data_IF_577916016912
#
_entry.id   IF_577916016912
#
_cell.length_a   1.000
_cell.length_b   1.000
_cell.length_c   1.000
_cell.angle_alpha   90.00
_cell.angle_beta   90.00
_cell.angle_gamma   90.00
#
_symmetry.space_group_name_H-M   'P 1'
#
loop_
_entity.id
_entity.type
_entity.pdbx_description
1 polymer ?
#
# COMPACT_ATOMS: atom_id res chain seq x y z
N UNK A 1 4.24 -2.31 -18.29
CA UNK A 1 4.20 -3.94 -17.54
C UNK A 1 4.59 -4.31 -16.01
N UNK A 2 6.16 -3.89 -16.16
CA UNK A 2 6.39 -4.58 -15.04
C UNK A 2 6.11 -4.63 -13.40
N UNK A 3 5.00 -3.83 -13.31
CA UNK A 3 4.15 -3.36 -11.74
C UNK A 3 2.65 -4.04 -12.11
N UNK A 4 2.00 -4.70 -13.31
CA UNK A 4 1.20 -5.44 -13.44
C UNK A 4 1.51 -6.72 -13.18
N UNK A 5 2.76 -7.08 -13.36
CA UNK A 5 3.44 -8.30 -13.34
C UNK A 5 3.54 -8.81 -11.81
N UNK A 6 4.12 -8.10 -11.00
CA UNK A 6 4.19 -7.47 -9.62
C UNK A 6 3.24 -7.53 -8.91
N UNK A 7 1.53 -7.43 -9.10
CA UNK A 7 1.06 -7.22 -8.41
C UNK A 7 -0.13 -8.81 -9.09
N UNK A 8 -0.13 -9.31 -9.91
CA UNK A 8 -0.27 -10.84 -10.03
C UNK A 8 0.04 -11.87 -9.46
N UNK A 9 1.86 -11.95 -9.48
CA UNK A 9 2.67 -12.70 -8.78
C UNK A 9 2.02 -12.53 -7.41
N UNK A 10 2.04 -11.43 -6.63
CA UNK A 10 1.74 -11.45 -4.89
C UNK A 10 0.45 -11.54 -4.95
N UNK A 11 -0.62 -11.49 -6.08
CA UNK A 11 -1.82 -11.39 -5.97
C UNK A 11 -2.83 -10.73 -5.32
N UNK A 12 -2.33 -9.21 -5.72
CA UNK A 12 -2.35 -7.93 -5.17
C UNK A 12 -3.34 -7.07 -5.78
N UNK A 13 -3.77 -5.76 -5.48
CA UNK A 13 -4.13 -4.41 -6.20
C UNK A 13 -2.76 -4.03 -7.03
N UNK A 14 -3.25 -3.45 -8.16
CA UNK A 14 -2.05 -2.46 -8.21
C UNK A 14 -1.83 -1.14 -7.51
N UNK A 15 -2.55 -0.89 -6.53
CA UNK A 15 -2.93 0.11 -5.71
C UNK A 15 -1.57 -0.59 -4.46
N UNK A 16 -1.89 -1.85 -4.06
CA UNK A 16 -1.19 -2.16 -3.01
C UNK A 16 0.23 -2.47 -3.31
N UNK A 17 1.01 -2.81 -4.77
CA UNK A 17 1.92 -3.14 -5.37
C UNK A 17 2.54 -1.39 -5.43
N UNK A 18 2.14 -0.45 -5.52
CA UNK A 18 2.49 0.94 -6.10
C UNK A 18 2.79 1.38 -4.45
N UNK A 19 1.59 0.99 -3.54
CA UNK A 19 2.18 1.19 -2.05
C UNK A 19 3.42 1.08 -1.56
N UNK A 20 3.31 -0.39 -1.85
CA UNK A 20 4.53 -1.33 -1.25
C UNK A 20 6.12 -0.85 -1.82
N UNK A 21 5.87 -0.69 -3.15
CA UNK A 21 7.20 0.11 -3.66
C UNK A 21 7.55 1.22 -3.47
N UNK A 22 6.83 2.01 -3.20
CA UNK A 22 6.81 3.19 -2.70
C UNK A 22 7.08 3.26 -1.44
N UNK A 23 7.01 2.26 -0.43
CA UNK A 23 7.46 2.08 1.24
C UNK A 23 9.07 2.16 0.78
N UNK A 24 8.85 1.24 0.17
CA UNK A 24 10.49 0.64 -0.22
C UNK A 24 11.61 1.75 -1.12
N UNK A 25 10.96 2.39 -1.81
CA UNK A 25 11.87 3.70 -2.13
C UNK A 25 12.20 4.77 -0.93
N UNK A 26 11.02 5.04 -0.34
CA UNK A 26 10.88 6.01 0.90
C UNK A 26 12.08 5.68 1.67
N UNK A 27 12.34 4.18 2.42
CA UNK A 27 13.16 3.66 3.04
C UNK A 27 14.79 3.43 2.17
N UNK A 28 14.98 3.72 1.14
CA UNK A 28 16.04 3.48 0.42
C UNK A 28 16.55 4.72 1.00
N UNK A 29 15.67 6.06 0.58
CA UNK A 29 15.89 7.04 0.38
C UNK A 29 16.22 8.26 2.25
N UNK A 30 15.33 7.42 3.19
CA UNK A 30 15.58 7.70 4.62
C UNK A 30 17.16 7.13 5.00
N UNK A 31 17.03 5.75 4.20
CA UNK A 31 18.53 5.12 4.90
C UNK A 31 19.59 5.58 3.91
N UNK A 32 19.77 6.15 2.96
CA UNK A 32 21.16 6.59 2.21
C UNK A 32 21.38 8.47 2.39
N UNK A 33 20.79 8.74 3.21
CA UNK A 33 20.28 9.78 4.06
C UNK A 33 20.84 9.73 6.14
N UNK A 34 21.05 7.77 6.22
CA UNK A 34 21.44 7.34 7.25
C UNK A 34 23.62 7.74 7.22
N UNK A 35 24.01 9.21 7.37
CA UNK A 35 24.88 9.64 8.15
C UNK A 35 23.90 10.18 9.11
N UNK A 36 22.77 10.21 9.24
CA UNK A 36 21.96 10.69 10.35
C UNK A 36 21.66 9.21 11.41
N UNK A 37 22.52 9.14 12.40
CA UNK A 37 22.42 8.00 13.66
C UNK A 37 21.38 8.01 14.26
N UNK A 38 20.27 8.97 13.93
CA UNK A 38 18.33 8.49 14.30
C UNK A 38 17.73 7.74 14.02
N UNK A 39 18.22 7.42 12.63
CA UNK A 39 17.35 6.23 11.70
C UNK A 39 17.63 4.43 12.27
N UNK A 40 16.63 3.98 12.83
CA UNK A 40 16.89 2.99 12.68
C UNK A 40 15.90 1.89 12.32
N UNK A 41 16.45 1.16 11.70
CA UNK A 41 15.52 -0.14 11.29
C UNK A 41 15.29 -0.76 12.16
N UNK A 42 14.25 -1.72 12.24
CA UNK A 42 13.08 -1.63 11.13
C UNK A 42 12.38 -0.32 11.40
N UNK A 43 11.55 0.58 10.33
CA UNK A 43 11.04 1.97 10.47
C UNK A 43 9.75 1.37 9.99
N UNK A 44 9.13 2.18 10.86
CA UNK A 44 7.28 2.13 11.07
C UNK A 44 6.97 3.25 10.30
N UNK A 45 5.88 3.31 8.85
CA UNK A 45 5.65 4.23 8.42
C UNK A 45 4.02 4.78 7.85
N UNK A 46 3.35 4.96 8.59
CA UNK A 46 1.62 5.35 8.56
C UNK A 46 1.40 5.60 7.25
N UNK A 47 1.07 4.91 6.33
CA UNK A 47 0.27 5.26 4.91
C UNK A 47 -1.61 5.69 5.10
N UNK A 48 -1.57 6.77 5.04
CA UNK A 48 -3.39 6.92 4.80
C UNK A 48 -3.74 6.78 3.05
N UNK A 49 -4.75 6.49 3.11
CA UNK A 49 -5.74 6.66 1.98
C UNK A 49 -7.17 6.63 2.02
N UNK A 50 -7.77 6.52 0.53
CA UNK A 50 -9.16 7.59 0.92
C UNK A 50 -9.53 5.98 0.21
N UNK A 51 -10.77 5.90 0.62
CA UNK A 51 -11.13 4.60 -0.60
C UNK A 51 -13.10 5.25 -0.70
N UNK A 52 -13.24 4.81 -2.19
CA UNK A 52 -14.53 5.22 -2.75
C UNK A 52 -15.75 4.21 -2.19
N UNK A 53 -16.76 4.76 -1.27
CA UNK A 53 -17.43 3.65 -0.43
C UNK A 53 -18.96 3.95 -1.87
N UNK A 54 -19.00 4.93 -2.60
CA UNK A 54 -20.27 4.65 -3.78
C UNK A 54 -21.13 3.48 -3.93
N UNK A 55 -20.29 2.18 -4.30
CA UNK A 55 -20.59 1.40 -4.26
C UNK A 55 -21.54 -0.02 -3.22
N UNK A 56 -20.67 0.49 -2.31
CA UNK A 56 -21.03 -0.42 -0.61
C UNK A 56 -22.50 0.72 -0.15
N UNK A 57 -22.62 1.54 -0.70
CA UNK A 57 -23.79 2.29 0.03
C UNK A 57 -25.30 1.88 -0.51
N UNK A 58 -26.24 1.77 0.58
CA UNK A 58 -27.79 0.84 -0.12
C UNK A 58 -28.43 2.21 0.14
N UNK A 59 -29.18 2.66 -1.15
CA UNK A 59 -29.39 2.88 -2.48
C UNK A 59 -27.51 2.57 -2.99
N UNK A 60 -27.36 1.95 -3.97
CA UNK A 60 -25.81 2.24 -4.89
C UNK A 60 -26.24 3.53 -4.82
N UNK A 61 -25.00 4.72 -5.01
CA UNK A 61 -24.98 5.76 -5.60
C UNK A 61 -23.90 5.94 -6.79
N UNK A 62 -24.58 6.58 -7.33
CA UNK A 62 -23.73 6.93 -8.98
C UNK A 62 -22.38 7.75 -9.06
N UNK A 63 -21.84 7.55 -10.15
CA UNK A 63 -20.72 8.21 -9.82
C UNK A 63 -20.88 10.04 -10.28
N UNK A 64 -21.32 10.27 -10.92
CA UNK A 64 -21.99 11.48 -11.20
C UNK A 64 -22.52 12.34 -10.18
N UNK A 65 -23.08 11.52 -8.98
CA UNK A 65 -23.53 12.16 -8.13
C UNK A 65 -22.81 12.82 -7.20
N UNK A 66 -23.32 14.24 -7.08
CA UNK A 66 -22.51 15.09 -6.20
C UNK A 66 -22.07 14.75 -4.76
N UNK A 67 -21.28 14.69 -3.80
CA UNK A 67 -21.19 14.74 -2.75
C UNK A 67 -19.79 13.96 -2.13
N UNK A 68 -19.36 14.04 -1.34
CA UNK A 68 -18.12 13.27 -0.69
C UNK A 68 -18.33 11.43 0.06
N UNK A 69 -18.35 11.02 -1.19
CA UNK A 69 -18.84 9.44 -0.55
C UNK A 69 -17.28 8.31 -0.09
N UNK A 70 -16.72 8.66 0.64
CA UNK A 70 -15.37 8.20 0.96
C UNK A 70 -14.98 7.41 2.78
N UNK A 71 -14.23 6.72 2.69
CA UNK A 71 -13.87 5.95 4.46
C UNK A 71 -12.12 6.79 3.97
N UNK A 72 -11.64 6.90 5.19
CA UNK A 72 -10.50 7.18 5.19
C UNK A 72 -10.04 5.85 6.63
N UNK A 73 -8.58 5.13 5.52
CA UNK A 73 -8.11 4.36 6.43
C UNK A 73 -6.78 3.89 6.18
N UNK A 74 -6.26 3.74 7.14
CA UNK A 74 -4.09 3.51 7.24
C UNK A 74 -3.86 2.33 7.79
N UNK A 75 -2.99 1.60 7.27
CA UNK A 75 -1.96 1.11 7.38
C UNK A 75 -0.71 1.07 7.75
N UNK A 76 -0.27 1.10 8.85
CA UNK A 76 0.90 0.77 8.82
C UNK A 76 2.36 -0.13 8.40
N UNK A 77 3.37 0.07 7.80
CA UNK A 77 3.53 -0.57 7.10
C UNK A 77 5.48 -0.12 7.89
N UNK A 78 5.81 -2.04 8.38
CA UNK A 78 6.84 -2.04 8.72
C UNK A 78 8.00 -2.33 7.97
N UNK A 79 8.89 -1.14 7.27
CA UNK A 79 10.08 -1.41 6.27
C UNK A 79 10.75 -2.22 7.16
N UNK A 80 11.51 -3.26 6.60
CA UNK A 80 12.58 -3.78 6.85
C UNK A 80 14.00 -3.53 6.49
N UNK A 81 14.98 -3.78 7.33
CA UNK A 81 16.71 -3.35 6.85
C UNK A 81 16.95 -4.12 5.09
N UNK A 82 17.20 -3.08 4.22
CA UNK A 82 17.18 -3.53 2.87
C UNK A 82 18.37 -4.31 2.66
N UNK A 83 18.79 -5.10 3.29
CA UNK A 83 19.94 -6.11 3.98
C UNK A 83 19.36 -7.61 3.37
N UNK A 84 17.70 -7.77 3.84
CA UNK A 84 17.11 -8.88 4.41
C UNK A 84 16.31 -8.73 2.82
N UNK A 85 16.21 -9.62 2.00
CA UNK A 85 15.42 -9.77 0.32
C UNK A 85 14.14 -10.34 1.12
N UNK A 86 14.20 -11.24 2.07
CA UNK A 86 13.23 -12.00 2.56
C UNK A 86 12.19 -11.07 3.33
N UNK A 87 12.69 -10.22 3.84
CA UNK A 87 11.64 -8.94 4.76
C UNK A 87 11.03 -8.03 3.77
N UNK A 88 11.67 -7.69 2.66
CA UNK A 88 11.09 -6.82 1.35
C UNK A 88 9.56 -7.89 1.07
N UNK A 89 9.86 -9.35 0.67
CA UNK A 89 8.69 -10.08 0.23
C UNK A 89 7.06 -10.11 1.29
N UNK A 90 7.93 -10.22 2.77
CA UNK A 90 6.74 -9.91 3.60
C UNK A 90 6.77 -8.74 3.92
N UNK A 91 7.02 -7.62 3.74
CA UNK A 91 6.24 -6.65 3.60
C UNK A 91 5.59 -6.17 2.61
N UNK A 92 5.96 -6.43 1.47
CA UNK A 92 4.96 -6.47 0.17
C UNK A 92 3.77 -7.38 0.66
N UNK A 93 4.16 -9.17 1.04
CA UNK A 93 2.64 -9.80 1.14
C UNK A 93 2.19 -8.72 2.09
N UNK A 94 2.47 -8.00 3.16
CA UNK A 94 1.43 -7.64 4.44
C UNK A 94 1.02 -6.23 3.26
N UNK A 95 1.38 -5.72 3.19
CA UNK A 95 0.58 -4.53 2.43
C UNK A 95 -0.35 -4.73 0.93
N UNK A 96 -0.05 -5.90 0.43
CA UNK A 96 -0.53 -6.32 -0.38
C UNK A 96 -1.97 -7.19 0.20
N UNK A 97 -1.96 -8.11 1.41
CA UNK A 97 -3.36 -8.41 1.93
C UNK A 97 -3.82 -8.02 2.66
N UNK A 98 -3.69 -6.46 2.82
CA UNK A 98 -4.26 -5.53 3.82
C UNK A 98 -5.10 -4.43 2.49
N UNK A 99 -4.93 -4.13 1.47
CA UNK A 99 -5.24 -3.45 0.42
C UNK A 99 -6.39 -4.75 -0.30
N UNK A 100 -5.97 -6.14 0.02
CA UNK A 100 -7.13 -6.90 -0.73
C UNK A 100 -8.26 -6.48 -0.41
N UNK A 101 -8.53 -6.30 0.78
CA UNK A 101 -9.72 -6.26 1.62
C UNK A 101 -11.12 -5.13 0.81
N UNK A 102 -10.03 -4.21 -0.50
CA UNK A 102 -10.56 -3.30 -1.14
C UNK A 102 -10.58 -3.80 -2.74
N UNK A 103 -10.04 -4.71 -3.33
CA UNK A 103 -10.31 -5.56 -4.24
C UNK A 103 -11.59 -5.24 -4.58
N UNK A 104 -11.42 -4.60 -6.17
CA UNK A 104 -12.64 -4.96 -7.25
C UNK A 104 -13.04 -6.19 -7.23
N UNK A 105 -14.03 -7.11 -6.87
CA UNK A 105 -14.65 -8.19 -7.58
C UNK A 105 -14.68 -7.91 -9.24
N UNK A 106 -13.49 -8.09 -9.93
CA UNK A 106 -14.05 -8.22 -10.96
C UNK A 106 -14.57 -9.66 -11.67
N UNK A 107 -14.98 -9.77 -12.60
CA UNK A 107 -16.29 -10.63 -13.39
C UNK A 107 -15.11 -11.32 -13.64
#
# INVERSE_FOLDING_TARGET
>A
MALIRCSKANNCTVHGAITAATHLAMSQILDQRNQNPHFKTPFSMDTNYTVNVRKECHPKIGSEEFGLYAIFDALRITVPSLTMERGVDEMFLGVCTHMHKYRPQWP
#
